data_IF_535984774312
#
_entry.id   IF_535984774312
#
_cell.length_a   1.000
_cell.length_b   1.000
_cell.length_c   1.000
_cell.angle_alpha   90.00
_cell.angle_beta   90.00
_cell.angle_gamma   90.00
#
_symmetry.space_group_name_H-M   'P 1'
#
loop_
_entity.id
_entity.type
_entity.pdbx_description
1 polymer ?
#
# COMPACT_ATOMS: atom_id res chain seq x y z
N UNK A 1 17.11 8.97 -37.09
CA UNK A 1 16.65 8.88 -35.83
C UNK A 1 17.28 8.26 -35.21
N UNK A 2 18.37 8.67 -33.92
CA UNK A 2 19.00 7.61 -33.00
C UNK A 2 18.01 7.05 -32.06
N UNK A 3 17.95 5.90 -31.54
CA UNK A 3 17.51 5.32 -30.38
C UNK A 3 18.05 6.13 -29.54
N UNK A 4 17.06 6.48 -28.56
CA UNK A 4 17.33 7.08 -27.25
C UNK A 4 17.84 6.21 -26.10
N UNK A 5 19.29 6.15 -25.77
CA UNK A 5 20.10 5.85 -24.92
C UNK A 5 19.17 6.05 -23.73
N UNK A 6 18.89 5.04 -23.29
CA UNK A 6 18.07 4.46 -21.73
C UNK A 6 19.64 4.43 -21.17
N UNK A 7 19.70 5.15 -20.01
CA UNK A 7 20.81 5.05 -18.96
C UNK A 7 20.37 4.06 -18.21
N UNK A 8 21.69 2.96 -18.28
CA UNK A 8 21.16 2.19 -17.03
C UNK A 8 21.18 2.63 -15.66
N UNK A 9 20.02 1.93 -15.30
CA UNK A 9 19.47 1.98 -13.62
C UNK A 9 20.08 0.99 -12.96
N UNK A 10 20.72 1.29 -11.82
CA UNK A 10 21.73 -0.14 -11.04
C UNK A 10 20.31 -0.99 -10.60
N UNK A 11 20.76 -2.79 -11.05
CA UNK A 11 19.90 -3.31 -10.55
C UNK A 11 19.72 -3.54 -8.88
N UNK A 12 18.04 -3.35 -8.92
CA UNK A 12 17.68 -3.16 -7.57
C UNK A 12 17.28 -5.19 -6.52
N UNK A 13 18.02 -5.34 -5.94
CA UNK A 13 17.86 -6.67 -5.19
C UNK A 13 17.82 -6.66 -3.87
N UNK A 14 17.16 -7.85 -3.41
CA UNK A 14 17.53 -8.03 -1.91
C UNK A 14 18.35 -9.55 -1.57
N UNK A 15 18.95 -9.55 -0.33
CA UNK A 15 19.43 -10.67 0.11
C UNK A 15 19.21 -11.11 1.39
N UNK A 16 20.06 -12.20 1.49
CA UNK A 16 19.80 -12.80 3.25
C UNK A 16 20.33 -11.73 4.33
N UNK A 17 21.22 -10.96 3.83
CA UNK A 17 21.74 -10.04 4.93
C UNK A 17 20.67 -8.98 4.91
N UNK A 18 19.43 -8.86 4.11
CA UNK A 18 18.54 -7.37 4.37
C UNK A 18 17.40 -8.41 5.29
N UNK A 19 17.44 -9.65 5.86
CA UNK A 19 16.56 -10.23 6.54
C UNK A 19 16.91 -9.91 8.31
N UNK A 20 18.09 -9.70 8.63
CA UNK A 20 18.92 -9.37 9.68
C UNK A 20 17.82 -8.31 10.46
N UNK A 21 17.40 -8.41 12.14
CA UNK A 21 17.06 -7.91 12.54
C UNK A 21 15.34 -8.14 12.36
N UNK A 22 14.83 -8.81 11.53
CA UNK A 22 13.73 -9.08 11.37
C UNK A 22 13.16 -10.55 12.29
N UNK A 23 11.79 -10.89 12.64
CA UNK A 23 11.27 -11.84 13.42
C UNK A 23 10.73 -12.24 12.43
N UNK A 24 11.31 -13.91 11.79
CA UNK A 24 10.98 -15.01 11.18
C UNK A 24 10.80 -16.22 11.56
N UNK A 25 9.83 -16.65 11.17
CA UNK A 25 8.86 -16.62 9.66
C UNK A 25 7.89 -15.73 9.96
N UNK A 26 7.50 -14.64 8.95
CA UNK A 26 6.53 -13.60 9.25
C UNK A 26 5.65 -13.68 8.00
N UNK A 27 4.17 -12.70 7.90
CA UNK A 27 3.43 -12.59 6.37
C UNK A 27 3.03 -11.07 6.79
N UNK A 28 4.37 -10.30 7.43
CA UNK A 28 3.86 -8.76 7.19
C UNK A 28 3.73 -7.70 6.16
N UNK A 29 2.88 -7.22 6.22
CA UNK A 29 3.08 -5.88 5.11
C UNK A 29 4.21 -5.00 6.01
N UNK A 30 4.14 -4.08 4.41
CA UNK A 30 4.99 -2.64 4.42
C UNK A 30 4.32 -1.77 5.35
N UNK A 31 4.42 -1.01 6.22
CA UNK A 31 4.08 -0.33 7.02
C UNK A 31 5.27 0.64 7.63
N UNK A 32 5.14 1.98 6.80
CA UNK A 32 6.08 2.93 6.88
C UNK A 32 6.12 4.48 7.63
N UNK A 33 6.41 5.19 7.89
CA UNK A 33 7.06 6.17 8.04
C UNK A 33 7.20 6.89 7.26
N UNK A 34 6.32 7.74 6.81
CA UNK A 34 6.82 9.02 5.63
C UNK A 34 6.63 10.18 6.05
N UNK A 35 7.43 11.44 5.39
CA UNK A 35 7.29 13.11 5.07
C UNK A 35 6.36 13.08 4.48
N UNK A 36 5.17 13.47 4.36
CA UNK A 36 4.13 14.19 3.64
C UNK A 36 4.22 15.93 3.91
N UNK A 37 4.43 16.50 2.98
CA UNK A 37 4.51 18.36 3.32
C UNK A 37 5.43 18.24 3.95
N UNK A 38 4.49 19.39 5.27
CA UNK A 38 5.88 19.29 6.19
C UNK A 38 5.67 18.39 7.70
N UNK A 39 4.85 17.69 7.60
CA UNK A 39 4.19 16.42 8.75
C UNK A 39 5.11 15.07 8.23
N UNK A 40 5.51 14.42 9.10
CA UNK A 40 5.90 12.78 9.54
C UNK A 40 4.66 12.20 9.77
N UNK A 41 4.11 11.25 8.78
CA UNK A 41 2.82 10.26 8.88
C UNK A 41 3.56 9.15 9.26
N UNK A 42 2.87 8.29 10.20
CA UNK A 42 2.89 7.17 10.67
C UNK A 42 2.04 6.42 9.88
N UNK A 43 2.24 4.83 10.41
CA UNK A 43 1.43 3.81 9.82
C UNK A 43 1.13 3.96 8.60
N UNK A 44 1.70 4.21 7.55
CA UNK A 44 1.83 4.32 5.33
C UNK A 44 1.60 2.61 5.57
N UNK A 45 0.64 2.58 4.88
CA UNK A 45 0.70 1.07 4.34
C UNK A 45 1.25 1.26 2.96
N UNK A 46 1.96 0.42 2.03
CA UNK A 46 2.52 0.18 0.91
C UNK A 46 1.99 -0.87 0.17
N UNK A 47 1.50 -0.35 -0.29
CA UNK A 47 0.20 -1.75 -1.05
C UNK A 47 0.33 -1.01 -2.85
N UNK A 48 1.25 -2.20 -3.14
CA UNK A 48 0.90 -2.41 -4.78
C UNK A 48 -0.33 -2.92 -5.62
N UNK A 49 -1.28 -3.54 -4.64
CA UNK A 49 -2.66 -3.87 -4.82
C UNK A 49 -3.62 -2.66 -5.12
N UNK A 50 -3.01 -1.51 -4.75
CA UNK A 50 -3.95 -0.15 -5.05
C UNK A 50 -3.54 0.89 -5.87
N UNK A 51 -4.82 1.07 -6.78
CA UNK A 51 -4.59 2.09 -7.89
C UNK A 51 -4.77 3.41 -7.31
N UNK A 52 -4.74 3.38 -6.19
CA UNK A 52 -4.96 4.75 -5.74
C UNK A 52 -3.86 5.45 -4.32
N UNK A 53 -3.10 6.43 -3.84
CA UNK A 53 -3.19 6.53 -2.97
C UNK A 53 -4.18 7.17 -2.34
N UNK A 54 -4.38 7.14 -0.65
CA UNK A 54 -5.18 7.48 0.20
C UNK A 54 -4.43 7.61 1.27
N UNK A 55 -5.39 9.13 1.84
CA UNK A 55 -5.15 9.55 3.75
C UNK A 55 -6.75 9.50 3.76
N UNK A 56 -6.33 9.56 5.01
CA UNK A 56 -7.36 9.48 6.13
C UNK A 56 -7.60 11.38 6.36
N UNK A 57 -9.38 11.40 6.28
CA UNK A 57 -9.32 12.82 6.28
C UNK A 57 -9.44 13.37 7.91
N UNK A 58 -8.76 12.76 8.80
CA UNK A 58 -8.22 13.27 10.44
C UNK A 58 -6.67 13.39 10.48
N UNK A 59 -6.17 12.92 9.24
CA UNK A 59 -4.47 12.87 9.26
C UNK A 59 -4.50 14.78 8.37
N UNK A 60 -5.54 15.14 7.20
CA UNK A 60 -5.12 16.28 6.27
C UNK A 60 -5.59 17.35 7.43
N UNK A 61 -6.67 17.09 8.99
CA UNK A 61 -7.23 17.86 9.58
C UNK A 61 -6.18 18.49 10.64
N UNK A 62 -5.42 17.17 10.51
CA UNK A 62 -3.88 17.82 11.85
C UNK A 62 -2.96 18.18 11.04
N UNK A 63 -3.00 17.90 9.85
CA UNK A 63 -1.75 19.13 9.26
C UNK A 63 -2.38 20.65 8.92
N UNK A 64 -3.68 20.74 9.05
CA UNK A 64 -3.78 22.03 8.55
C UNK A 64 -4.75 22.59 6.85
N UNK A 65 -4.23 20.81 6.63
CA UNK A 65 -4.67 21.26 4.85
C UNK A 65 -5.95 20.80 4.51
N UNK A 66 -7.54 20.64 5.20
CA UNK A 66 -8.64 20.53 4.73
C UNK A 66 -9.03 21.49 4.16
N UNK A 67 -8.62 22.89 3.33
CA UNK A 67 -9.66 23.84 3.25
C UNK A 67 -8.78 23.89 1.51
N UNK A 68 -7.54 22.95 1.02
CA UNK A 68 -7.15 22.41 -0.19
C UNK A 68 -7.81 21.01 -0.65
N UNK A 69 -8.71 20.33 0.06
CA UNK A 69 -9.00 19.44 -0.23
C UNK A 69 -10.17 19.97 -1.57
N UNK A 70 -10.17 19.15 -3.06
CA UNK A 70 -10.58 19.26 -3.87
C UNK A 70 -12.49 18.41 -3.98
N UNK A 71 -13.04 18.87 -3.31
CA UNK A 71 -14.62 17.96 -3.32
C UNK A 71 -15.25 17.78 -4.82
N UNK A 72 -14.34 18.26 -5.71
CA UNK A 72 -15.38 17.65 -6.58
C UNK A 72 -15.16 16.46 -7.31
N UNK A 73 -14.32 15.57 -7.10
CA UNK A 73 -13.77 14.73 -7.01
C UNK A 73 -14.25 13.47 -6.01
N UNK A 74 -16.23 13.40 -6.02
CA UNK A 74 -16.43 12.50 -4.74
C UNK A 74 -16.73 11.04 -5.27
N UNK A 75 -15.82 10.06 -6.15
CA UNK A 75 -16.28 8.77 -6.33
C UNK A 75 -15.19 7.60 -6.40
N UNK A 76 -14.93 6.75 -5.22
CA UNK A 76 -14.28 5.35 -5.98
C UNK A 76 -15.17 4.72 -5.74
N UNK A 77 -15.35 3.85 -6.63
CA UNK A 77 -15.97 2.38 -6.21
C UNK A 77 -14.77 1.83 -5.63
N UNK A 78 -15.43 1.10 -4.29
CA UNK A 78 -14.18 -0.18 -3.77
C UNK A 78 -14.77 -1.30 -4.56
N UNK A 79 -13.19 -2.21 -4.26
CA UNK A 79 -13.22 -3.69 -5.21
C UNK A 79 -14.72 -4.53 -4.68
N UNK A 80 -14.89 -4.11 -3.59
CA UNK A 80 -16.20 -5.17 -3.37
C UNK A 80 -17.68 -4.75 -3.66
N UNK A 81 -17.60 -3.36 -4.00
CA UNK A 81 -19.08 -2.82 -4.02
C UNK A 81 -19.72 -2.00 -2.92
N UNK A 82 -19.16 -2.23 -1.83
CA UNK A 82 -18.95 -1.05 -1.16
C UNK A 82 -18.52 0.21 -1.44
N UNK A 83 -19.37 1.13 -2.09
CA UNK A 83 -19.04 2.60 -2.09
C UNK A 83 -18.18 3.43 -0.67
N UNK A 84 -17.20 3.81 -0.62
CA UNK A 84 -16.50 4.07 -0.15
C UNK A 84 -16.49 6.19 -0.42
N UNK A 85 -17.12 6.58 0.34
CA UNK A 85 -17.11 7.55 -0.19
C UNK A 85 -16.34 8.33 0.46
N UNK A 86 -15.37 9.06 -0.94
CA UNK A 86 -14.31 10.33 -0.63
C UNK A 86 -14.72 11.76 -0.59
N UNK A 87 -14.01 12.39 0.30
CA UNK A 87 -14.37 13.62 0.75
C UNK A 87 -13.90 14.37 -0.27
N UNK A 88 -12.77 13.69 -1.04
CA UNK A 88 -12.58 14.19 -2.17
C UNK A 88 -10.73 14.03 -2.62
N UNK A 89 -9.86 14.75 -3.42
CA UNK A 89 -9.06 14.36 -3.72
C UNK A 89 -7.79 15.93 -3.13
N UNK A 90 -6.34 15.86 -2.64
CA UNK A 90 -5.03 16.79 -2.61
C UNK A 90 -4.44 16.06 -3.22
N UNK A 91 -3.51 16.99 -3.70
CA UNK A 91 -2.18 17.19 -4.26
C UNK A 91 -1.13 17.61 -2.97
N UNK A 92 -0.53 16.41 -2.71
CA UNK A 92 0.90 16.95 -1.42
C UNK A 92 2.17 15.81 -2.08
N UNK A 93 3.18 16.74 -1.61
CA UNK A 93 4.88 16.43 -1.93
C UNK A 93 5.25 15.48 -0.97
N UNK A 94 5.19 13.70 -1.56
CA UNK A 94 6.02 13.07 -0.82
C UNK A 94 7.70 13.15 -0.59
N UNK A 95 8.28 13.07 0.52
CA UNK A 95 9.39 13.27 0.78
C UNK A 95 9.96 12.30 1.31
N UNK A 96 10.70 10.88 0.26
CA UNK A 96 11.71 9.70 0.29
C UNK A 96 13.09 10.73 0.87
N UNK A 97 14.01 9.80 0.83
CA UNK A 97 15.23 9.52 1.07
C UNK A 97 15.87 10.56 -0.51
N UNK A 98 16.25 11.72 -0.88
CA UNK A 98 16.77 12.02 -1.77
C UNK A 98 15.45 12.31 -3.27
N UNK A 99 14.80 11.77 -2.75
CA UNK A 99 13.45 11.96 -3.74
C UNK A 99 12.47 12.68 -3.46
N UNK A 100 11.65 13.71 -3.69
CA UNK A 100 10.00 14.29 -3.33
C UNK A 100 9.72 14.21 -4.70
N UNK A 101 8.31 13.81 -5.18
CA UNK A 101 7.47 13.44 -5.68
C UNK A 101 6.29 13.66 -5.26
N UNK A 102 5.83 14.77 -6.03
CA UNK A 102 4.24 15.41 -6.29
C UNK A 102 2.96 14.50 -6.35
N UNK A 103 2.33 14.02 -5.41
CA UNK A 103 1.25 12.58 -5.62
C UNK A 103 -0.42 13.08 -5.02
N UNK A 104 -1.00 13.25 -5.83
CA UNK A 104 -2.72 12.98 -5.13
C UNK A 104 -2.78 12.10 -4.25
N UNK A 105 -3.53 12.42 -3.62
CA UNK A 105 -4.19 11.45 -2.71
C UNK A 105 -5.76 11.39 -2.62
N UNK A 106 -6.55 10.79 -2.37
CA UNK A 106 -8.02 10.07 -2.09
C UNK A 106 -7.79 10.51 -0.53
N UNK A 107 -8.97 11.18 0.14
CA UNK A 107 -9.18 11.68 1.58
C UNK A 107 -10.25 10.74 1.49
N UNK A 108 -10.02 10.05 2.19
CA UNK A 108 -11.10 8.79 2.81
C UNK A 108 -11.54 9.81 4.66
N UNK A 109 -12.55 9.21 5.03
CA UNK A 109 -13.15 9.73 6.35
C UNK A 109 -13.53 8.33 7.13
N UNK A 110 -12.57 6.96 6.97
CA UNK A 110 -12.74 5.43 7.84
C UNK A 110 -12.61 5.12 8.85
N UNK A 111 -12.86 4.54 9.45
CA UNK A 111 -12.08 3.58 10.66
C UNK A 111 -10.97 2.66 10.19
N UNK A 112 -10.06 3.31 10.18
CA UNK A 112 -8.49 2.57 9.66
C UNK A 112 -7.65 2.17 10.54
N UNK A 113 -6.66 0.66 10.83
CA UNK A 113 -5.47 1.15 11.67
C UNK A 113 -4.36 2.07 10.87
N UNK A 114 -4.65 2.39 9.00
CA UNK A 114 -3.38 2.68 8.75
C UNK A 114 -3.92 4.47 8.61
N UNK A 115 -3.01 5.34 8.70
CA UNK A 115 -3.31 6.45 8.32
C UNK A 115 -3.54 6.92 7.08
N UNK A 116 -2.82 6.38 5.95
CA UNK A 116 -2.53 6.45 4.27
C UNK A 116 -2.39 4.79 4.38
N UNK A 117 -2.46 4.97 2.20
CA UNK A 117 -1.91 3.82 1.67
C UNK A 117 -1.49 4.54 0.33
N UNK A 118 -0.21 4.21 0.29
CA UNK A 118 0.94 4.30 -1.22
C UNK A 118 0.19 3.23 -1.95
N UNK A 119 -0.02 3.63 -2.75
CA UNK A 119 -0.62 2.83 -3.75
C UNK A 119 0.32 2.93 -5.72
N UNK A 120 0.15 2.16 -6.21
CA UNK A 120 0.82 2.06 -7.52
C UNK A 120 1.42 3.30 -8.17
N UNK A 121 0.39 4.46 -8.05
CA UNK A 121 0.76 6.13 -8.41
C UNK A 121 2.13 6.22 -8.10
N UNK A 122 2.59 5.91 -6.48
CA UNK A 122 3.73 6.49 -5.79
C UNK A 122 4.87 5.52 -6.41
N UNK A 123 4.51 4.10 -6.09
CA UNK A 123 5.85 3.49 -6.11
C UNK A 123 6.01 3.40 -7.53
N UNK A 124 4.85 3.73 -9.05
CA UNK A 124 5.91 3.70 -10.00
C UNK A 124 6.58 4.76 -10.08
N UNK A 125 5.99 5.95 -9.48
CA UNK A 125 6.27 7.55 -9.62
C UNK A 125 8.35 7.15 -9.76
N UNK A 126 8.41 6.83 -8.07
CA UNK A 126 9.34 6.70 -8.14
C UNK A 126 10.39 5.19 -8.27
N UNK A 127 9.64 4.57 -9.19
CA UNK A 127 10.40 3.65 -9.94
C UNK A 127 10.64 2.06 -8.82
N UNK A 128 10.05 2.24 -7.60
CA UNK A 128 9.96 1.73 -6.29
C UNK A 128 10.00 -0.08 -6.63
N UNK A 129 10.92 -0.98 -6.22
CA UNK A 129 10.68 -1.95 -5.98
C UNK A 129 10.85 -2.59 -4.35
N UNK A 130 9.46 -3.22 -3.70
CA UNK A 130 9.08 -3.41 -2.38
C UNK A 130 9.09 -4.82 -2.54
N UNK A 131 9.95 -5.13 -1.23
CA UNK A 131 9.86 -6.83 -0.35
C UNK A 131 9.57 -6.81 0.51
N UNK A 132 7.95 -7.35 0.88
CA UNK A 132 7.57 -7.42 2.09
C UNK A 132 8.34 -8.15 2.71
N UNK A 133 8.78 -9.66 2.42
CA UNK A 133 9.97 -10.31 3.24
C UNK A 133 11.05 -9.91 3.98
N UNK A 134 11.55 -9.15 3.18
CA UNK A 134 12.83 -8.42 3.74
C UNK A 134 12.32 -6.80 4.31
N UNK A 135 10.88 -6.14 4.47
CA UNK A 135 10.73 -5.38 5.10
C UNK A 135 10.77 -3.85 4.88
N UNK A 136 11.44 -3.79 2.79
CA UNK A 136 11.84 -2.59 2.87
C UNK A 136 11.62 -2.12 1.29
N UNK A 137 11.81 -1.19 0.80
CA UNK A 137 11.49 -0.43 -0.44
C UNK A 137 12.80 0.27 -1.24
N UNK A 138 13.05 -0.06 -2.28
CA UNK A 138 14.63 0.10 -2.84
C UNK A 138 14.14 0.95 -4.24
N UNK A 139 14.80 2.08 -4.00
CA UNK A 139 14.29 2.94 -5.46
C UNK A 139 15.54 3.43 -6.06
N UNK A 140 15.73 3.83 -7.47
CA UNK A 140 16.94 4.66 -7.69
C UNK A 140 16.51 6.03 -7.28
N UNK A 141 18.33 6.46 -6.66
CA UNK A 141 17.99 7.67 -6.82
C UNK A 141 18.57 9.04 -8.15
N UNK A 142 18.05 9.93 -8.23
CA UNK A 142 18.84 10.86 -9.24
C UNK A 142 20.29 10.93 -8.97
N UNK A 143 21.05 11.03 -10.18
CA UNK A 143 22.47 10.81 -9.91
C UNK A 143 23.48 10.08 -9.84
N UNK A 144 22.42 8.81 -9.68
CA UNK A 144 23.26 7.43 -8.85
C UNK A 144 22.80 6.91 -7.59
N UNK A 145 22.71 5.74 -7.53
CA UNK A 145 22.85 4.94 -6.09
C UNK A 145 21.39 4.77 -6.39
N UNK A 146 21.40 3.97 -5.13
CA UNK A 146 19.63 3.40 -4.44
C UNK A 146 19.68 4.03 -2.92
N UNK A 147 18.53 4.62 -3.43
CA UNK A 147 17.51 5.22 -1.96
C UNK A 147 17.07 3.93 -1.08
N UNK A 148 16.84 3.83 0.29
CA UNK A 148 15.41 2.98 0.66
C UNK A 148 15.17 3.64 1.73
N UNK A 149 14.06 2.80 2.22
CA UNK A 149 12.70 2.90 3.14
C UNK A 149 12.88 1.58 3.64
N UNK A 150 12.53 1.79 5.24
CA UNK A 150 12.61 0.49 5.84
C UNK A 150 11.09 0.68 6.25
N UNK A 151 10.39 -0.67 6.74
CA UNK A 151 9.47 -0.74 6.52
C UNK A 151 9.62 -1.08 8.71
N UNK A 152 8.60 -0.96 8.78
CA UNK A 152 8.38 -1.37 10.67
C UNK A 152 7.49 -2.07 10.70
N UNK A 153 8.34 -3.30 10.96
CA UNK A 153 7.52 -4.87 11.46
C UNK A 153 6.59 -5.01 12.50
N UNK A 154 6.93 -4.18 13.57
CA UNK A 154 6.17 -4.39 15.07
C UNK A 154 5.10 -3.47 14.72
N UNK A 155 4.95 -2.42 13.46
CA UNK A 155 3.97 -1.50 13.51
C UNK A 155 3.43 -1.97 12.62
N UNK A 156 3.71 -3.23 11.66
CA UNK A 156 2.64 -3.88 10.69
C UNK A 156 2.17 -4.90 11.55
N UNK A 157 2.93 -5.70 12.32
CA UNK A 157 2.58 -6.48 13.26
C UNK A 157 0.89 -5.99 14.20
N UNK A 158 1.39 -4.90 14.24
CA UNK A 158 0.40 -4.02 15.55
C UNK A 158 -1.06 -3.23 14.48
N UNK A 159 -1.00 -3.06 13.72
CA UNK A 159 -1.91 -2.58 12.60
C UNK A 159 -3.11 -3.90 11.67
N UNK A 160 -2.47 -5.12 11.81
CA UNK A 160 -3.01 -5.99 11.30
C UNK A 160 -3.80 -6.68 12.21
N UNK A 161 -3.31 -6.46 13.36
CA UNK A 161 -4.21 -7.09 14.68
C UNK A 161 -5.42 -6.24 15.28
N UNK A 162 -5.38 -4.79 15.26
CA UNK A 162 -6.00 -4.04 14.67
C UNK A 162 -7.36 -4.26 13.54
N UNK A 163 -7.30 -4.48 12.65
CA UNK A 163 -7.77 -4.76 11.20
C UNK A 163 -8.35 -6.29 11.64
N UNK A 164 -7.52 -7.54 12.34
CA UNK A 164 -8.48 -8.68 13.17
C UNK A 164 -9.58 -8.21 13.82
N UNK A 165 -9.58 -7.86 15.01
CA UNK A 165 -10.45 -7.28 15.76
C UNK A 165 -11.74 -6.92 15.29
N UNK A 166 -11.65 -5.90 14.26
CA UNK A 166 -13.07 -5.19 13.23
C UNK A 166 -13.35 -6.95 12.34
N UNK A 167 -12.42 -7.83 11.78
CA UNK A 167 -12.99 -8.55 11.18
C UNK A 167 -13.79 -9.91 11.91
N UNK A 168 -14.07 -9.66 12.79
CA UNK A 168 -14.98 -10.89 13.69
C UNK A 168 -16.28 -10.75 13.81
N UNK A 169 -16.71 -9.40 13.27
CA UNK A 169 -17.72 -9.19 12.96
C UNK A 169 -18.41 -10.01 11.60
N UNK A 170 -17.51 -10.34 10.30
CA UNK A 170 -17.70 -10.91 9.40
C UNK A 170 -18.14 -12.33 9.75
N UNK A 171 -19.47 -12.90 9.05
CA UNK A 171 -20.24 -14.09 9.24
C UNK A 171 -19.41 -15.10 8.07
N UNK A 172 -18.87 -15.83 8.74
CA UNK A 172 -18.28 -16.87 8.18
C UNK A 172 -19.01 -17.57 7.18
N UNK A 173 -19.22 -17.41 5.49
CA UNK A 173 -19.61 -18.00 5.03
C UNK A 173 -19.28 -18.90 4.30
N UNK A 174 -19.59 -20.46 4.91
CA UNK A 174 -18.80 -21.43 4.30
C UNK A 174 -19.17 -21.98 2.87
N UNK A 175 -17.63 -22.30 2.77
CA UNK A 175 -17.33 -22.71 0.83
C UNK A 175 -18.28 -23.87 0.79
N UNK A 176 -19.57 -24.26 0.30
CA UNK A 176 -19.91 -25.32 0.06
C UNK A 176 -18.72 -26.16 -0.87
N UNK A 177 -18.25 -27.68 -0.70
CA UNK A 177 -17.39 -28.03 -1.64
C UNK A 177 -18.68 -28.63 -2.75
N UNK A 178 -18.93 -28.78 -3.85
CA UNK A 178 -19.22 -29.36 -4.65
C UNK A 178 -19.09 -30.68 -4.68
N UNK A 179 -20.06 -31.51 -4.02
CA UNK A 179 -19.73 -32.71 -4.36
C UNK A 179 -19.94 -33.41 -5.68
N UNK A 180 -18.89 -34.16 -6.73
CA UNK A 180 -19.19 -34.50 -7.99
C UNK A 180 -19.81 -36.05 -7.60
N UNK A 181 -21.04 -35.87 -8.05
CA UNK A 181 -21.97 -36.86 -8.15
C UNK A 181 -21.49 -37.10 -9.26
N UNK A 182 -20.20 -38.52 -9.54
CA UNK A 182 -20.46 -39.39 -10.52
C UNK A 182 -21.34 -40.16 -10.22
N UNK A 183 -21.85 -40.51 -11.34
CA UNK A 183 -23.26 -41.44 -12.00
C UNK A 183 -22.37 -42.61 -11.61
N UNK A 184 -22.59 -43.62 -11.10
CA UNK A 184 -22.68 -44.82 -11.48
C UNK A 184 -23.92 -45.50 -12.00
N UNK A 185 -23.27 -46.35 -13.24
CA UNK A 185 -24.21 -46.28 -14.45
C UNK A 185 -24.23 -47.97 -14.03
N UNK A 186 -25.10 -48.77 -13.74
CA UNK A 186 -25.03 -50.21 -13.71
C UNK A 186 -24.92 -50.94 -15.25
N UNK A 187 -24.10 -51.83 -15.43
CA UNK A 187 -23.84 -52.69 -16.11
C UNK A 187 -24.65 -54.15 -15.99
N UNK A 188 -25.70 -53.97 -17.00
CA UNK A 188 -26.42 -55.14 -17.36
C UNK A 188 -25.70 -56.04 -17.88
N UNK A 189 -25.92 -57.30 -17.45
CA UNK A 189 -25.25 -58.92 -17.86
C UNK A 189 -24.64 -58.83 -19.55
#
# INVERSE_FOLDING_TARGET
MGVPVIADTPIIGFQKNDLIGLDLPHNDTLVICIQIEQAVIERVHVDEGRAANILQLSVIQQMGLEPKINKLARSLTGFNGATSITVGTIDLDIHSPSVVCLQTFMVIDEISPYNGILGRPWINKIEAITSALHQKIRYPIPGGGIGQINSDQAMAMRCTAQGLKKSKQLQFTPVMQATDEAGNTPSRQ
#
